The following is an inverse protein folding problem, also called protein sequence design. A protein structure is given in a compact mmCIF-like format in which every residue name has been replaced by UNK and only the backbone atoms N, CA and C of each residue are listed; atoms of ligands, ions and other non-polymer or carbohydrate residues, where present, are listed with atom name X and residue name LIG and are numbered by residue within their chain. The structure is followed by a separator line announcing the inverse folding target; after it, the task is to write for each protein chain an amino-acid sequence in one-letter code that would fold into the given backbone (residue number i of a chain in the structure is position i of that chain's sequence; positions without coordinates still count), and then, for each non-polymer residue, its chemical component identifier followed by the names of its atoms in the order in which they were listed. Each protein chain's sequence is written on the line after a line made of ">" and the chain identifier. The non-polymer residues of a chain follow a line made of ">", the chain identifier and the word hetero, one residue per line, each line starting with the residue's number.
data_IF_272732055235
#
_entry.id   IF_272732055235
#
_cell.length_a   1.000
_cell.length_b   1.000
_cell.length_c   1.000
_cell.angle_alpha   90.00
_cell.angle_beta   90.00
_cell.angle_gamma   90.00
#
_symmetry.space_group_name_H-M   'P 1'
#
loop_
_entity.id
_entity.type
_entity.pdbx_description
1 polymer ?
#
# COMPACT_ATOMS: atom_id res chain seq x y z
N UNK A 1 -23.92 9.56 46.51
CA UNK A 1 -25.43 10.87 46.10
C UNK A 1 -25.55 10.28 44.39
N UNK A 2 -26.64 9.72 44.05
CA UNK A 2 -27.13 9.17 43.18
C UNK A 2 -27.96 10.58 42.45
N UNK A 3 -27.46 10.46 41.16
CA UNK A 3 -28.09 11.85 40.61
C UNK A 3 -28.22 10.56 38.95
N UNK A 4 -29.49 10.97 38.59
CA UNK A 4 -30.33 10.39 37.56
C UNK A 4 -30.32 11.44 36.42
N UNK A 5 -29.36 11.02 35.14
CA UNK A 5 -29.52 12.32 33.87
C UNK A 5 -31.22 12.35 33.28
N UNK A 6 -31.74 13.00 33.64
CA UNK A 6 -32.93 13.23 32.05
C UNK A 6 -32.57 13.17 30.78
N UNK A 7 -32.75 12.62 30.05
CA UNK A 7 -32.38 12.67 28.41
C UNK A 7 -33.68 13.31 27.69
N UNK A 8 -34.32 14.20 28.21
CA UNK A 8 -35.40 14.80 27.20
C UNK A 8 -35.23 15.98 26.58
N UNK A 9 -34.18 16.16 25.81
CA UNK A 9 -34.07 17.37 24.85
C UNK A 9 -32.69 17.08 23.53
N UNK A 10 -33.97 15.80 22.08
CA UNK A 10 -33.40 16.62 20.67
C UNK A 10 -34.40 15.48 20.52
N UNK A 11 -35.33 16.71 19.63
CA UNK A 11 -36.56 16.33 18.74
C UNK A 11 -35.71 16.62 17.46
N UNK A 12 -36.57 16.42 16.25
CA UNK A 12 -36.20 16.18 14.97
C UNK A 12 -35.17 15.10 13.65
N UNK A 13 -35.46 14.02 13.68
CA UNK A 13 -35.13 13.37 12.72
C UNK A 13 -35.60 12.16 12.26
N UNK A 14 -36.74 11.76 12.23
CA UNK A 14 -37.83 10.77 12.01
C UNK A 14 -38.49 10.53 10.99
N UNK A 15 -39.44 11.70 10.04
CA UNK A 15 -39.89 11.53 9.34
C UNK A 15 -39.74 10.86 8.05
N UNK A 16 -39.12 10.17 7.55
CA UNK A 16 -39.20 9.42 6.51
C UNK A 16 -39.65 7.98 6.31
N UNK A 17 -39.56 7.18 7.96
CA UNK A 17 -40.11 5.51 8.30
C UNK A 17 -41.62 5.73 8.44
N UNK A 18 -42.21 7.27 8.81
CA UNK A 18 -43.45 7.12 8.74
C UNK A 18 -44.67 7.30 8.11
N UNK A 19 -43.78 7.87 6.89
CA UNK A 19 -44.15 8.32 5.34
C UNK A 19 -44.66 7.00 4.45
N UNK A 20 -43.68 5.67 4.57
CA UNK A 20 -43.64 4.81 4.31
C UNK A 20 -44.86 3.75 4.95
N UNK A 21 -44.96 4.02 5.83
CA UNK A 21 -46.40 2.98 6.43
C UNK A 21 -47.67 3.42 6.09
N UNK A 22 -47.97 4.83 5.70
CA UNK A 22 -49.03 5.51 5.32
C UNK A 22 -49.42 4.92 3.82
N UNK A 23 -48.57 4.19 3.34
CA UNK A 23 -48.73 4.03 1.40
C UNK A 23 -48.90 2.43 1.55
N UNK A 24 -49.05 1.43 2.44
CA UNK A 24 -48.84 0.18 2.17
C UNK A 24 -50.57 -0.41 3.05
N UNK A 25 -51.91 -0.85 2.33
CA UNK A 25 -52.41 -1.54 2.75
C UNK A 25 -53.92 -0.63 3.76
N UNK A 26 -55.21 -0.89 3.15
CA UNK A 26 -56.42 -1.06 3.30
C UNK A 26 -56.52 -1.97 3.59
N UNK A 27 -57.37 -2.96 4.60
CA UNK A 27 -57.56 -4.33 4.93
C UNK A 27 -56.94 -5.18 5.62
N UNK A 28 -57.46 -6.04 6.46
CA UNK A 28 -57.38 -7.03 7.10
C UNK A 28 -55.84 -7.15 8.11
N UNK A 29 -56.74 -7.70 9.54
CA UNK A 29 -56.07 -7.20 11.21
C UNK A 29 -54.89 -8.40 10.99
N UNK A 30 -54.11 -7.58 11.52
CA UNK A 30 -52.94 -8.18 12.19
C UNK A 30 -51.90 -7.79 13.28
N UNK A 31 -52.24 -8.25 14.67
CA UNK A 31 -51.94 -8.22 15.79
C UNK A 31 -50.65 -7.34 15.99
N UNK A 32 -50.75 -5.75 16.42
CA UNK A 32 -49.67 -5.49 16.95
C UNK A 32 -49.54 -5.75 18.46
N UNK A 33 -48.60 -6.80 18.49
CA UNK A 33 -47.69 -6.60 19.30
C UNK A 33 -46.89 -5.58 20.04
N UNK A 34 -47.62 -5.18 21.01
CA UNK A 34 -46.45 -3.96 21.57
C UNK A 34 -44.57 -4.57 21.76
N UNK A 35 -44.24 -4.38 21.34
CA UNK A 35 -42.52 -4.01 21.58
C UNK A 35 -41.71 -2.97 21.75
N UNK A 36 -41.66 -2.77 23.02
CA UNK A 36 -40.72 -1.18 23.37
C UNK A 36 -39.53 -1.12 22.23
N UNK A 37 -39.39 0.38 21.56
CA UNK A 37 -38.16 0.28 20.86
C UNK A 37 -36.79 0.26 20.92
N UNK A 38 -35.98 -1.17 20.92
CA UNK A 38 -34.73 -1.47 20.66
C UNK A 38 -34.16 -1.84 19.39
N UNK A 39 -34.13 -1.29 18.45
CA UNK A 39 -33.62 -1.84 16.98
C UNK A 39 -32.28 -1.03 17.02
N UNK A 40 -32.17 -0.27 17.55
CA UNK A 40 -30.64 0.63 16.82
C UNK A 40 -29.32 -0.11 17.39
N UNK A 41 -29.39 -0.27 18.84
CA UNK A 41 -28.13 -0.76 19.22
C UNK A 41 -27.78 -2.39 18.63
N UNK A 42 -28.69 -3.41 18.48
CA UNK A 42 -28.63 -4.77 17.68
C UNK A 42 -28.07 -4.41 16.47
N UNK A 43 -28.90 -3.41 15.64
CA UNK A 43 -28.24 -2.84 14.21
C UNK A 43 -26.46 -2.25 14.10
N UNK A 44 -26.36 -1.72 14.66
CA UNK A 44 -25.03 -1.24 15.33
C UNK A 44 -24.11 -1.93 15.50
N UNK A 45 -24.15 -2.85 16.06
CA UNK A 45 -23.40 -4.12 16.89
C UNK A 45 -23.49 -5.40 15.55
N UNK A 46 -24.15 -5.46 14.94
CA UNK A 46 -24.50 -6.61 13.81
C UNK A 46 -23.57 -5.83 12.25
N UNK A 47 -23.42 -4.44 12.65
CA UNK A 47 -22.87 -3.91 11.34
C UNK A 47 -21.16 -3.67 11.45
N UNK A 48 -21.59 -3.75 12.99
CA UNK A 48 -19.53 -3.40 13.76
C UNK A 48 -19.10 -4.97 13.08
N UNK A 49 -19.63 -6.14 13.75
CA UNK A 49 -19.15 -7.78 13.47
C UNK A 49 -19.07 -7.78 11.77
N UNK A 50 -20.22 -7.56 11.07
CA UNK A 50 -19.86 -7.70 9.46
C UNK A 50 -18.54 -6.81 9.13
N UNK A 51 -18.51 -5.33 9.56
CA UNK A 51 -17.97 -4.83 8.80
C UNK A 51 -16.09 -5.54 9.29
N UNK A 52 -15.77 -5.52 10.81
CA UNK A 52 -14.46 -6.13 11.48
C UNK A 52 -13.97 -7.94 11.15
N UNK A 53 -15.52 -8.34 10.53
CA UNK A 53 -14.85 -9.45 9.67
C UNK A 53 -14.96 -9.53 7.92
N UNK A 54 -14.90 -8.54 7.18
CA UNK A 54 -14.61 -7.83 6.34
C UNK A 54 -13.68 -7.41 6.21
N UNK A 55 -13.20 -6.51 7.16
CA UNK A 55 -11.86 -6.27 6.98
C UNK A 55 -11.03 -6.57 7.44
N UNK A 56 -11.33 -7.85 8.22
CA UNK A 56 -10.11 -9.11 8.50
C UNK A 56 -9.90 -10.03 7.56
N UNK A 57 -10.78 -10.31 6.81
CA UNK A 57 -10.83 -11.29 6.05
C UNK A 57 -10.11 -11.03 4.57
N UNK A 58 -10.28 -9.38 4.51
CA UNK A 58 -9.78 -8.51 3.23
C UNK A 58 -8.27 -8.33 3.69
N UNK A 59 -8.10 -8.20 5.08
CA UNK A 59 -6.90 -8.07 5.41
C UNK A 59 -6.00 -9.32 5.34
N UNK A 60 -6.34 -10.30 5.79
CA UNK A 60 -5.45 -11.53 6.10
C UNK A 60 -5.66 -11.63 4.80
N UNK A 61 -6.16 -12.41 3.42
CA UNK A 61 -6.06 -13.12 2.50
C UNK A 61 -5.55 -12.21 1.56
N UNK A 62 -5.74 -10.80 1.44
CA UNK A 62 -4.96 -9.84 0.81
C UNK A 62 -3.22 -9.46 0.79
N UNK A 63 -3.12 -9.83 2.59
CA UNK A 63 -1.53 -9.16 2.67
C UNK A 63 -0.89 -10.70 2.63
N UNK A 64 -1.12 -12.39 2.81
CA UNK A 64 -0.83 -13.95 2.65
C UNK A 64 -1.00 -13.64 1.29
N UNK A 65 -1.63 -13.11 0.49
CA UNK A 65 -1.80 -13.18 -1.06
C UNK A 65 -0.14 -12.34 -1.60
N UNK A 66 0.26 -10.75 -1.26
CA UNK A 66 0.74 -9.99 -1.59
C UNK A 66 2.25 -10.87 -1.30
N UNK A 67 2.43 -11.54 0.10
CA UNK A 67 3.89 -12.15 0.50
C UNK A 67 4.13 -13.34 -0.74
N UNK A 68 2.63 -14.09 -0.82
CA UNK A 68 3.05 -15.64 -1.57
C UNK A 68 3.53 -15.05 -3.63
N UNK A 69 2.89 -14.18 -4.08
CA UNK A 69 3.30 -13.43 -5.03
C UNK A 69 4.78 -12.59 -5.38
N UNK A 70 5.70 -12.04 -4.11
CA UNK A 70 6.74 -11.68 -4.00
C UNK A 70 7.74 -12.68 -3.47
N UNK A 71 7.36 -13.90 -2.61
CA UNK A 71 8.30 -14.71 -2.24
C UNK A 71 8.64 -15.74 -4.04
N UNK A 72 7.48 -16.06 -4.42
CA UNK A 72 7.35 -16.86 -5.53
C UNK A 72 7.92 -16.33 -6.77
N UNK A 73 7.17 -15.22 -7.07
CA UNK A 73 8.34 -14.98 -8.48
C UNK A 73 9.30 -13.72 -8.25
N UNK A 74 10.43 -14.55 -8.02
CA UNK A 74 12.16 -13.96 -8.65
C UNK A 74 12.03 -12.48 -9.17
N UNK A 75 11.28 -12.32 -10.01
CA UNK A 75 11.66 -11.50 -11.21
C UNK A 75 10.98 -9.92 -10.16
N UNK A 76 10.34 -10.02 -9.49
CA UNK A 76 9.51 -9.02 -8.52
C UNK A 76 10.13 -8.49 -7.24
N UNK A 77 11.55 -9.07 -7.27
CA UNK A 77 12.32 -9.07 -5.94
C UNK A 77 13.39 -7.88 -5.98
N UNK A 78 12.69 -6.87 -6.18
CA UNK A 78 12.77 -4.98 -6.09
C UNK A 78 12.82 -4.64 -4.84
N UNK A 79 13.54 -3.67 -4.50
CA UNK A 79 13.86 -2.90 -3.20
C UNK A 79 12.54 -2.42 -3.25
N UNK A 80 12.12 -1.61 -3.97
CA UNK A 80 10.45 -1.51 -3.43
C UNK A 80 9.51 -2.86 -2.80
N UNK A 81 9.68 -3.85 -3.11
CA UNK A 81 8.78 -4.86 -3.42
C UNK A 81 9.27 -5.20 -2.02
N UNK A 82 10.71 -5.46 -1.51
CA UNK A 82 10.57 -5.75 0.22
C UNK A 82 10.49 -5.13 1.08
N UNK A 83 9.97 -3.75 0.85
CA UNK A 83 9.21 -2.62 1.69
C UNK A 83 7.97 -3.25 1.72
N UNK A 84 7.19 -3.81 0.59
CA UNK A 84 5.99 -4.03 0.18
C UNK A 84 5.59 -5.72 1.00
N UNK A 85 6.85 -6.11 0.81
CA UNK A 85 6.83 -7.50 2.18
C UNK A 85 7.21 -6.88 3.49
N UNK A 86 7.50 -6.41 3.62
CA UNK A 86 7.69 -5.69 5.16
C UNK A 86 6.45 -5.04 5.68
N UNK A 87 5.82 -4.22 4.59
CA UNK A 87 4.37 -3.82 4.95
C UNK A 87 3.31 -4.74 5.47
N UNK A 88 2.94 -5.91 3.84
CA UNK A 88 2.29 -7.02 4.56
C UNK A 88 2.36 -8.05 5.65
N UNK A 89 3.67 -7.88 6.54
CA UNK A 89 3.89 -8.64 7.92
C UNK A 89 3.40 -7.85 8.72
N UNK A 90 3.49 -6.33 8.17
CA UNK A 90 3.26 -5.86 9.71
C UNK A 90 1.18 -5.54 9.71
N UNK A 91 1.24 -5.39 8.89
CA UNK A 91 -0.66 -5.13 8.34
C UNK A 91 -1.23 -6.82 9.04
N UNK A 92 -0.32 -8.01 8.73
CA UNK A 92 -0.79 -9.24 9.19
C UNK A 92 -0.54 -9.42 10.50
N UNK A 93 0.31 -8.61 11.34
CA UNK A 93 0.09 -8.75 12.91
C UNK A 93 -0.61 -7.95 13.30
N UNK A 94 -0.85 -6.88 12.75
CA UNK A 94 -1.92 -5.90 13.17
C UNK A 94 -3.33 -6.76 12.92
N UNK A 95 -3.88 -7.34 12.15
CA UNK A 95 -5.36 -8.28 11.97
C UNK A 95 -5.12 -9.10 12.73
N UNK A 96 -4.36 -9.94 12.77
CA UNK A 96 -4.04 -11.61 13.76
C UNK A 96 -3.98 -11.21 15.20
N UNK A 97 -3.02 -10.17 15.91
CA UNK A 97 -2.80 -9.99 17.19
C UNK A 97 -3.55 -8.59 17.94
N UNK A 98 -4.27 -7.68 16.69
CA UNK A 98 -5.00 -6.74 17.82
C UNK A 98 -6.48 -7.06 17.09
N UNK A 99 -7.39 -6.88 15.77
CA UNK A 99 -8.25 -7.11 15.38
C UNK A 99 -9.33 -8.18 16.35
N UNK A 100 -9.05 -9.09 16.52
CA UNK A 100 -10.04 -10.15 17.25
C UNK A 100 -9.81 -10.04 18.91
N UNK A 101 -8.80 -9.18 19.35
CA UNK A 101 -8.65 -9.05 21.03
C UNK A 101 -9.32 -7.57 21.18
N UNK A 102 -9.50 -7.28 20.16
CA UNK A 102 -9.92 -5.58 20.07
C UNK A 102 -12.16 -6.37 19.83
N UNK A 103 -12.17 -6.75 19.08
CA UNK A 103 -13.66 -7.06 18.76
C UNK A 103 -13.92 -7.95 20.11
N UNK A 104 -13.84 -9.14 20.23
CA UNK A 104 -14.45 -9.97 20.85
C UNK A 104 -14.17 -9.29 22.68
N UNK A 105 -13.63 -8.32 23.03
CA UNK A 105 -13.94 -8.11 24.36
C UNK A 105 -14.33 -6.43 24.57
N UNK A 106 -15.19 -6.02 23.14
CA UNK A 106 -16.06 -4.79 22.35
C UNK A 106 -17.58 -5.66 22.81
N UNK A 107 -17.58 -6.62 22.42
CA UNK A 107 -18.79 -7.51 21.83
C UNK A 107 -19.20 -8.10 23.16
N UNK A 108 -18.70 -9.05 24.41
CA UNK A 108 -18.46 -9.35 25.39
C UNK A 108 -18.71 -8.82 26.48
N UNK A 109 -18.41 -6.89 26.72
CA UNK A 109 -17.92 -6.06 27.47
C UNK A 109 -17.28 -7.31 28.96
N UNK A 110 -16.55 -7.71 27.88
CA UNK A 110 -14.90 -8.67 28.97
C UNK A 110 -14.03 -8.97 28.30
N UNK A 111 -13.01 -8.52 29.28
CA UNK A 111 -11.69 -9.41 28.24
C UNK A 111 -11.06 -10.50 29.54
N UNK A 112 -11.72 -11.73 28.28
CA UNK A 112 -11.44 -12.88 29.04
C UNK A 112 -9.64 -13.73 28.70
N UNK A 113 -9.41 -12.83 27.97
CA UNK A 113 -7.98 -13.51 27.67
C UNK A 113 -6.72 -13.32 28.58
N UNK A 114 -7.07 -13.01 29.88
CA UNK A 114 -6.25 -12.58 31.16
C UNK A 114 -5.41 -11.22 30.23
N UNK A 115 -4.48 -11.30 31.70
CA UNK A 115 -3.30 -10.26 31.30
C UNK A 115 -2.55 -10.54 30.54
N UNK A 116 -1.58 -11.63 30.31
CA UNK A 116 -0.25 -11.68 29.55
C UNK A 116 -1.19 -11.20 27.73
N UNK A 117 -2.40 -12.02 27.48
CA UNK A 117 -2.60 -11.46 26.45
C UNK A 117 -3.21 -9.68 26.02
N UNK A 118 -3.52 -9.01 26.86
CA UNK A 118 -3.70 -7.59 27.77
C UNK A 118 -2.64 -7.37 27.11
N UNK A 119 -1.68 -7.37 27.41
CA UNK A 119 0.48 -6.73 27.17
C UNK A 119 0.45 -6.97 26.22
N UNK A 120 0.24 -8.06 25.59
CA UNK A 120 1.22 -8.34 23.91
C UNK A 120 0.28 -7.68 22.96
N UNK A 121 -1.27 -7.77 23.40
CA UNK A 121 -1.85 -7.44 21.91
C UNK A 121 -1.51 -5.70 21.91
N UNK A 122 -2.23 -5.11 22.87
CA UNK A 122 -1.40 -3.70 22.92
C UNK A 122 -0.14 -3.44 22.35
N UNK A 123 0.57 -3.78 22.96
CA UNK A 123 2.14 -3.93 22.44
C UNK A 123 2.33 -3.76 21.08
N UNK A 124 1.94 -5.22 20.32
CA UNK A 124 1.97 -5.59 18.99
C UNK A 124 0.73 -4.66 18.26
N UNK A 125 -0.45 -4.45 18.60
CA UNK A 125 -0.97 -2.78 18.10
C UNK A 125 0.25 -2.06 17.80
N UNK A 126 0.71 -1.64 18.79
CA UNK A 126 1.61 -0.37 18.49
C UNK A 126 2.75 -0.42 17.54
N UNK A 127 3.64 -1.68 17.64
CA UNK A 127 4.55 -2.09 17.03
C UNK A 127 3.89 -2.27 15.60
N UNK A 128 2.68 -2.99 15.18
CA UNK A 128 2.41 -3.24 13.94
C UNK A 128 2.29 -1.82 13.11
N UNK A 129 1.49 -0.73 14.35
CA UNK A 129 1.44 0.91 13.36
C UNK A 129 2.24 1.34 12.94
N UNK A 130 3.54 1.49 14.00
CA UNK A 130 4.91 2.35 13.72
C UNK A 130 5.43 1.37 12.77
N UNK A 131 6.13 0.50 12.56
CA UNK A 131 6.46 -0.60 11.73
C UNK A 131 5.84 0.01 10.02
N UNK A 132 4.65 0.26 9.93
CA UNK A 132 3.65 0.26 8.61
C UNK A 132 3.90 1.73 8.47
N UNK A 133 4.02 2.56 9.49
CA UNK A 133 4.32 4.13 9.40
C UNK A 133 5.58 4.32 9.03
N UNK A 134 6.89 3.59 9.62
CA UNK A 134 8.09 4.22 8.79
C UNK A 134 8.29 3.04 7.97
N UNK A 135 7.75 2.10 6.82
CA UNK A 135 7.83 1.45 5.62
C UNK A 135 7.28 2.82 4.57
N UNK A 136 6.19 2.99 5.04
CA UNK A 136 5.50 4.15 4.07
C UNK A 136 6.02 5.44 3.72
N UNK A 137 7.10 6.06 5.22
CA UNK A 137 7.93 6.85 4.96
C UNK A 137 9.39 6.28 3.92
N UNK A 138 9.64 5.17 4.11
CA UNK A 138 10.73 4.35 3.55
C UNK A 138 10.75 4.27 2.16
N UNK A 139 9.37 3.95 1.75
CA UNK A 139 9.13 3.67 0.49
C UNK A 139 9.01 5.00 -0.43
N UNK A 140 8.40 6.05 0.31
CA UNK A 140 8.25 7.90 -0.08
C UNK A 140 9.88 8.25 -0.79
N UNK A 141 10.58 7.83 0.34
CA UNK A 141 12.16 8.22 -0.17
C UNK A 141 12.96 7.59 -0.80
N UNK A 142 12.41 6.02 -1.36
CA UNK A 142 13.14 5.41 -2.05
C UNK A 142 12.51 5.63 -3.47
N UNK A 143 11.30 6.40 -2.88
CA UNK A 143 10.52 6.53 -4.88
C UNK A 143 11.37 8.07 -4.96
N UNK A 144 11.41 8.75 -4.03
CA UNK A 144 11.84 10.28 -4.13
C UNK A 144 13.52 10.09 -4.87
N UNK A 145 14.12 9.38 -4.14
CA UNK A 145 15.63 9.01 -4.71
C UNK A 145 15.68 8.34 -5.93
N UNK A 146 14.99 7.53 -6.29
CA UNK A 146 15.31 6.69 -7.55
C UNK A 146 14.22 7.60 -9.00
N UNK A 147 13.71 8.64 -8.44
CA UNK A 147 13.00 9.64 -9.96
C UNK A 147 13.93 10.81 -9.87
N UNK A 148 14.01 11.58 -8.62
CA UNK A 148 14.66 12.97 -8.65
C UNK A 148 16.26 12.70 -8.66
N UNK A 149 16.30 12.05 -8.52
CA UNK A 149 18.33 11.88 -8.29
C UNK A 149 18.91 10.17 -8.94
N UNK A 150 18.13 9.94 -10.20
CA UNK A 150 18.33 8.83 -10.71
C UNK A 150 19.64 8.11 -11.03
N UNK A 151 20.77 9.08 -10.79
CA UNK A 151 21.97 8.47 -10.92
C UNK A 151 22.90 7.81 -9.52
N UNK A 152 22.52 8.49 -8.83
CA UNK A 152 22.89 8.53 -7.49
C UNK A 152 22.11 7.37 -6.75
N UNK A 153 20.77 6.80 -6.97
CA UNK A 153 19.65 5.97 -6.49
C UNK A 153 20.67 4.68 -7.34
N UNK A 154 21.34 4.36 -8.33
CA UNK A 154 21.53 3.23 -8.96
C UNK A 154 23.03 2.78 -8.03
N UNK A 155 23.49 3.29 -7.42
CA UNK A 155 24.72 3.69 -6.56
C UNK A 155 24.18 2.73 -4.98
N UNK A 156 22.75 3.91 -4.82
CA UNK A 156 22.65 3.53 -3.45
C UNK A 156 21.50 2.51 -3.00
N UNK A 157 20.51 2.52 -3.58
CA UNK A 157 19.62 1.39 -3.80
C UNK A 157 20.04 -0.27 -3.92
N UNK A 158 20.57 -0.58 -3.08
CA UNK A 158 20.98 -2.06 -3.36
C UNK A 158 20.07 -2.96 -2.21
N UNK A 159 19.74 -4.09 -2.48
CA UNK A 159 18.53 -4.51 -1.52
C UNK A 159 18.93 -4.30 0.01
N UNK A 160 20.45 -5.00 -0.03
CA UNK A 160 21.00 -4.59 1.46
C UNK A 160 20.83 -3.47 2.41
N UNK A 161 20.83 -2.95 1.63
CA UNK A 161 20.35 -1.81 1.99
C UNK A 161 19.18 -1.30 2.12
N UNK A 162 18.44 -1.53 0.97
CA UNK A 162 16.87 -2.29 2.01
C UNK A 162 16.10 -2.72 3.09
N UNK A 163 17.47 -4.15 3.16
CA UNK A 163 17.05 -5.07 4.51
C UNK A 163 17.42 -3.84 6.11
N UNK A 164 18.94 -3.51 5.48
CA UNK A 164 19.17 -2.66 7.10
C UNK A 164 18.05 -1.85 7.50
N UNK A 165 17.58 -0.61 6.48
CA UNK A 165 16.41 0.18 6.81
C UNK A 165 15.80 -1.02 7.61
N UNK A 166 14.75 -1.90 6.89
CA UNK A 166 13.64 -2.54 7.34
C UNK A 166 13.92 -3.49 8.79
N UNK A 167 15.30 -3.86 9.04
CA UNK A 167 15.83 -4.09 10.33
C UNK A 167 15.58 -2.94 11.01
N UNK A 168 15.98 -1.70 10.85
CA UNK A 168 16.17 -0.56 11.68
C UNK A 168 14.84 -0.11 12.28
N UNK A 169 13.36 -0.43 11.14
CA UNK A 169 12.02 0.32 11.14
C UNK A 169 11.74 -0.38 12.79
N UNK A 170 11.97 -1.96 12.01
CA UNK A 170 11.61 -2.85 13.36
C UNK A 170 11.96 -2.61 14.61
N UNK A 171 13.52 -2.81 14.89
CA UNK A 171 14.16 -2.22 16.02
C UNK A 171 13.55 -1.23 16.57
N UNK A 172 13.75 0.37 15.81
CA UNK A 172 12.91 1.39 16.32
C UNK A 172 11.58 1.23 16.49
N UNK A 173 10.70 0.65 16.07
CA UNK A 173 9.22 0.37 16.22
C UNK A 173 9.69 -0.53 17.96
N UNK A 174 10.09 -1.15 17.69
CA UNK A 174 10.14 -2.00 19.17
C UNK A 174 10.73 -1.54 20.55
N UNK A 175 11.38 -0.79 20.54
CA UNK A 175 12.00 0.12 21.08
C UNK A 175 10.80 1.28 21.71
N UNK A 176 10.37 2.17 20.64
CA UNK A 176 9.19 3.35 20.91
C UNK A 176 8.02 2.61 21.85
N UNK A 177 7.74 1.03 21.30
CA UNK A 177 6.16 0.63 22.01
C UNK A 177 6.54 0.01 23.28
N UNK A 178 7.82 0.09 23.66
CA UNK A 178 8.16 -0.89 24.92
C UNK A 178 7.34 -0.35 26.33
N UNK A 179 6.99 1.00 26.66
CA UNK A 179 6.06 1.15 26.94
C UNK A 179 4.58 0.67 27.84
N UNK A 180 3.84 0.37 26.54
CA UNK A 180 3.03 -0.25 26.56
C UNK A 180 2.44 -1.90 27.49
N UNK A 181 3.51 -3.04 27.63
CA UNK A 181 3.27 -3.96 27.93
C UNK A 181 3.95 -3.64 29.47
N UNK A 182 4.46 -2.36 30.05
CA UNK A 182 4.99 -1.78 31.12
C UNK A 182 3.32 -1.23 32.04
N UNK A 183 2.59 -0.66 31.50
CA UNK A 183 1.44 0.18 31.59
C UNK A 183 0.20 -0.44 31.39
N UNK A 184 0.14 -1.39 30.60
CA UNK A 184 -1.08 -1.85 30.44
C UNK A 184 -1.60 -2.74 31.40
N UNK A 185 -2.33 -2.67 32.00
CA UNK A 185 -3.25 -3.82 33.49
C UNK A 185 -4.65 -3.93 33.13
N UNK A 186 -4.45 -5.36 33.49
CA UNK A 186 -6.07 -5.76 33.42
C UNK A 186 -6.49 -5.40 34.84
N UNK A 187 -7.96 -4.36 34.76
CA UNK A 187 -8.97 -3.90 35.89
C UNK A 187 -9.96 -4.39 35.49
N UNK A 188 -10.22 -5.41 37.22
CA UNK A 188 -11.20 -6.36 37.40
C UNK A 188 -12.93 -4.34 37.44
N UNK A 189 -14.02 -4.45 36.95
CA UNK A 189 -15.02 -4.07 37.14
C UNK A 189 -16.71 -4.92 37.41
N UNK A 190 -17.38 -3.94 38.22
CA UNK A 190 -18.96 -4.69 38.58
C UNK A 190 -19.97 -4.42 37.46
N UNK A 191 -20.19 -5.03 36.54
CA UNK A 191 -21.26 -5.23 35.81
C UNK A 191 -22.60 -5.36 36.59
N UNK A 192 -23.37 -4.22 35.63
CA UNK A 192 -24.99 -4.27 36.34
C UNK A 192 -26.14 -5.38 36.47
N UNK A 193 -24.92 -6.48 36.32
CA UNK A 193 -26.16 -7.93 37.21
C UNK A 193 -24.80 -8.21 38.09
N UNK A 194 -24.23 -7.29 38.98
CA UNK A 194 -23.35 -7.52 39.94
C UNK A 194 -21.74 -9.03 40.00
N UNK A 195 -21.95 -8.74 38.34
CA UNK A 195 -20.80 -10.01 38.36
C UNK A 195 -19.87 -8.94 37.69
N UNK A 196 -18.43 -10.24 38.44
CA UNK A 196 -17.02 -9.14 38.02
C UNK A 196 -16.73 -9.76 36.95
N UNK A 197 -16.69 -8.33 35.53
CA UNK A 197 -15.93 -8.39 34.26
C UNK A 197 -14.48 -7.45 34.71
N UNK A 198 -13.63 -7.96 33.71
CA UNK A 198 -12.41 -7.49 33.47
C UNK A 198 -12.19 -6.29 32.28
N UNK A 199 -11.34 -5.84 31.99
CA UNK A 199 -11.09 -4.62 31.15
C UNK A 199 -9.52 -4.39 30.74
N UNK A 200 -9.04 -4.64 29.61
CA UNK A 200 -7.56 -4.22 29.35
C UNK A 200 -7.11 -2.50 29.46
N UNK A 201 -6.71 -1.92 30.22
CA UNK A 201 -6.39 -0.14 30.51
C UNK A 201 -5.09 -0.26 30.41
N UNK A 202 -4.89 1.31 29.79
CA UNK A 202 -3.39 1.83 29.88
C UNK A 202 -3.54 2.73 31.00
N UNK A 203 -2.81 2.59 32.18
CA UNK A 203 -2.74 3.43 33.44
C UNK A 203 -1.19 3.82 33.20
N UNK A 204 -1.48 5.03 33.18
CA UNK A 204 -0.18 6.32 33.17
C UNK A 204 0.03 6.46 34.41
N UNK A 205 1.18 6.95 35.22
CA UNK A 205 1.44 7.48 36.17
C UNK A 205 1.25 8.27 36.43
N UNK A 206 1.00 9.22 35.70
CA UNK A 206 0.57 10.58 36.25
C UNK A 206 0.28 11.65 34.73
N UNK A 207 -0.62 12.07 34.70
CA UNK A 207 -1.33 13.07 33.32
C UNK A 207 -0.66 13.53 32.49
N UNK A 208 0.62 13.84 32.84
CA UNK A 208 1.90 14.30 32.51
C UNK A 208 2.07 13.64 31.61
N UNK A 209 2.19 12.60 31.95
CA UNK A 209 3.09 11.44 31.66
C UNK A 209 2.40 11.09 30.25
N UNK A 210 0.65 10.64 30.38
CA UNK A 210 0.00 10.30 29.57
C UNK A 210 0.21 11.40 27.93
N UNK A 211 0.29 12.72 29.04
CA UNK A 211 -0.25 13.56 27.69
C UNK A 211 1.22 13.52 26.73
N UNK A 212 2.09 13.78 27.02
CA UNK A 212 3.49 13.51 26.92
C UNK A 212 3.53 12.55 25.90
N UNK A 213 3.44 11.14 26.24
CA UNK A 213 3.30 9.95 25.44
C UNK A 213 2.19 10.32 24.22
N UNK A 214 0.91 10.47 24.25
CA UNK A 214 -0.06 10.90 23.50
C UNK A 214 0.63 11.84 21.83
N UNK A 215 1.15 12.74 22.71
CA UNK A 215 1.34 13.85 22.10
C UNK A 215 3.01 13.33 21.03
N UNK A 216 3.71 12.55 21.73
CA UNK A 216 5.03 12.13 21.34
C UNK A 216 4.52 10.99 20.22
N UNK A 217 3.64 10.64 20.20
CA UNK A 217 3.29 9.42 19.39
C UNK A 217 2.72 10.06 17.91
N UNK A 218 1.81 11.35 18.42
CA UNK A 218 1.49 11.76 17.10
C UNK A 218 2.23 12.56 16.52
N UNK A 219 3.47 12.89 16.97
CA UNK A 219 4.79 13.67 16.13
C UNK A 219 5.33 12.42 15.62
N UNK A 220 5.49 11.02 16.46
CA UNK A 220 6.31 10.35 15.24
C UNK A 220 5.96 9.63 14.53
N UNK A 221 4.81 9.29 14.73
CA UNK A 221 3.90 8.36 13.94
C UNK A 221 3.11 8.76 12.81
N UNK A 222 2.58 10.51 13.02
CA UNK A 222 1.91 10.92 12.23
C UNK A 222 2.32 12.09 11.67
N UNK A 223 2.73 12.78 12.12
CA UNK A 223 3.09 14.67 11.84
C UNK A 223 4.42 14.27 11.27
N UNK A 224 5.65 13.99 12.00
CA UNK A 224 7.03 13.60 11.10
C UNK A 224 6.58 12.97 9.99
N UNK A 225 6.39 11.56 9.91
CA UNK A 225 6.01 10.82 8.88
C UNK A 225 4.69 11.81 7.39
N UNK A 226 4.04 12.37 8.08
CA UNK A 226 3.33 12.87 7.40
C UNK A 226 3.84 14.04 6.27
N UNK A 227 4.47 14.80 7.16
CA UNK A 227 5.46 15.87 6.46
C UNK A 227 6.55 15.36 5.16
N UNK A 228 7.35 14.17 5.95
CA UNK A 228 8.03 13.60 4.89
C UNK A 228 7.79 13.14 3.64
N UNK A 229 6.48 12.65 3.81
CA UNK A 229 5.79 12.08 2.78
C UNK A 229 4.91 13.19 2.14
N UNK A 230 4.49 13.97 2.33
CA UNK A 230 4.39 15.25 1.63
C UNK A 230 5.04 15.67 0.57
N UNK A 231 6.41 16.19 1.14
CA UNK A 231 7.37 17.26 0.73
C UNK A 231 7.93 15.86 -0.42
N UNK A 232 8.16 14.87 -0.21
CA UNK A 232 8.45 13.67 -0.70
C UNK A 232 7.77 13.70 -2.11
N UNK A 233 6.52 13.27 -1.91
CA UNK A 233 5.39 13.47 -3.29
C UNK A 233 5.22 14.73 -3.62
N UNK A 234 5.38 16.04 -3.19
CA UNK A 234 5.23 17.18 -3.89
C UNK A 234 6.23 17.54 -4.75
N UNK A 235 7.38 16.89 -4.19
CA UNK A 235 8.89 16.89 -5.02
C UNK A 235 8.90 16.17 -6.32
N UNK A 236 8.33 14.87 -6.12
CA UNK A 236 8.26 14.16 -7.06
C UNK A 236 7.17 14.06 -8.18
N UNK A 237 5.81 14.84 -7.60
CA UNK A 237 4.61 15.61 -8.63
C UNK A 237 5.78 16.83 -9.80
N UNK A 238 6.39 17.55 -9.03
CA UNK A 238 7.04 18.60 -9.58
C UNK A 238 7.74 18.24 -10.69
N UNK A 239 8.54 17.16 -10.32
CA UNK A 239 9.54 17.02 -11.58
C UNK A 239 8.98 16.06 -12.36
N UNK A 240 7.86 15.25 -12.12
CA UNK A 240 7.23 14.74 -13.54
C UNK A 240 6.21 15.52 -13.99
N UNK A 241 5.78 16.72 -13.79
CA UNK A 241 5.09 17.64 -14.05
C UNK A 241 6.32 18.37 -15.39
N UNK A 242 7.62 18.52 -14.65
CA UNK A 242 8.60 19.44 -15.54
C UNK A 242 9.08 18.64 -16.53
N UNK A 243 9.45 17.20 -16.39
CA UNK A 243 9.45 16.05 -17.36
C UNK A 243 8.47 15.73 -18.76
N UNK A 244 7.09 16.00 -18.35
CA UNK A 244 5.80 15.49 -19.48
C UNK A 244 5.63 17.16 -19.67
N UNK A 245 6.40 18.24 -19.23
CA UNK A 245 6.01 19.45 -20.10
C UNK A 245 6.97 19.53 -21.01
N UNK A 246 8.58 18.92 -20.78
CA UNK A 246 9.86 18.91 -21.54
C UNK A 246 9.09 18.25 -22.64
N UNK A 247 8.49 16.89 -22.53
CA UNK A 247 8.38 15.93 -23.49
C UNK A 247 7.10 16.42 -24.39
N UNK A 248 6.19 16.98 -23.91
CA UNK A 248 5.57 17.93 -24.73
C UNK A 248 5.94 18.99 -25.91
N UNK A 249 6.99 20.18 -25.17
CA UNK A 249 7.95 20.74 -26.21
C UNK A 249 8.78 20.27 -27.06
N UNK A 250 8.83 19.17 -26.94
CA UNK A 250 9.78 18.31 -27.96
C UNK A 250 9.41 17.68 -29.15
N UNK A 251 7.84 17.48 -28.22
CA UNK A 251 7.16 17.31 -29.72
C UNK A 251 6.05 18.09 -30.24
N UNK A 252 6.11 19.10 -29.95
CA UNK A 252 5.20 20.72 -30.82
C UNK A 252 6.59 20.83 -31.47
N UNK A 253 8.60 21.04 -31.18
CA UNK A 253 9.15 21.18 -31.81
C UNK A 253 9.49 20.66 -32.77
N UNK A 254 9.13 19.24 -32.81
CA UNK A 254 9.61 17.96 -34.14
C UNK A 254 8.34 17.92 -34.83
N UNK A 255 6.71 18.70 -34.18
CA UNK A 255 6.06 19.01 -35.35
C UNK A 255 5.93 20.14 -36.44
N UNK A 256 6.83 21.25 -35.90
CA UNK A 256 6.80 22.09 -36.06
C UNK A 256 7.77 22.29 -37.22
N UNK A 257 9.10 21.60 -37.12
CA UNK A 257 9.94 20.68 -38.15
C UNK A 257 9.65 20.25 -38.92
N UNK A 258 8.81 19.37 -39.24
CA UNK A 258 8.37 18.27 -40.54
C UNK A 258 7.32 19.41 -40.95
N UNK A 259 6.39 20.49 -40.53
CA UNK A 259 5.78 21.15 -41.37
C UNK A 259 6.60 22.13 -42.25
N UNK A 260 7.96 22.86 -41.82
CA UNK A 260 8.89 23.74 -42.55
C UNK A 260 9.25 22.63 -43.50
N UNK A 261 9.58 21.30 -43.66
CA UNK A 261 10.06 20.60 -44.59
C UNK A 261 8.87 20.07 -45.43
N UNK A 262 8.35 20.00 -45.33
CA UNK A 262 6.79 19.38 -46.35
C UNK A 262 6.28 21.06 -47.37
N UNK A 263 6.70 22.18 -47.13
CA UNK A 263 6.28 23.30 -47.33
C UNK A 263 7.31 23.70 -48.52
N UNK A 264 8.87 23.45 -49.10
CA UNK A 264 8.96 23.07 -49.83
C UNK A 264 8.80 22.29 -50.98
N UNK A 265 7.73 22.28 -51.75
CA UNK A 265 6.99 21.87 -52.90
C UNK A 265 7.00 22.76 -53.57
N UNK A 266 8.43 22.52 -55.02
CA UNK A 266 8.37 23.23 -55.96
C UNK A 266 7.36 23.90 -56.34
N UNK A 267 7.24 25.57 -56.94
CA UNK A 267 6.14 25.63 -57.66
C UNK A 267 6.79 25.82 -59.22
N UNK A 268 6.61 25.41 -59.98
CA UNK A 268 6.93 25.12 -61.00
C UNK A 268 5.90 26.91 -61.81
N UNK A 269 6.32 27.31 -62.43
CA UNK A 269 6.17 28.85 -62.65
C UNK A 269 7.24 29.79 -63.83
N UNK A 270 6.67 29.22 -64.95
CA UNK A 270 7.21 30.11 -65.81
C UNK A 270 7.77 31.35 -66.21
N UNK A 271 9.19 32.08 -66.27
CA UNK A 271 9.12 33.49 -66.34
C UNK A 271 10.28 33.48 -66.79
N UNK A 272 11.01 33.90 -67.91
CA UNK A 272 12.16 33.99 -68.46
C UNK A 272 12.49 35.83 -68.42
N UNK A 273 13.62 36.06 -67.42
CA UNK A 273 14.68 36.88 -68.50
C UNK A 273 15.56 36.71 -68.06
N UNK A 274 17.33 37.60 -68.73
CA UNK A 274 18.97 37.62 -68.55
C UNK A 274 19.19 37.81 -67.13
N UNK A 275 20.19 36.74 -66.96
CA UNK A 275 21.49 37.69 -66.87
C UNK A 275 22.84 36.85 -65.96
N UNK A 276 24.13 36.65 -66.91
CA UNK A 276 24.98 36.55 -66.83
C UNK A 276 26.15 35.57 -65.70
N UNK A 277 26.64 34.59 -66.41
CA UNK A 277 27.57 33.37 -66.01
C UNK A 277 28.42 34.18 -64.89
N UNK A 278 29.16 33.33 -64.20
CA UNK A 278 30.65 32.92 -63.88
C UNK A 278 30.73 31.58 -63.28
N UNK A 279 31.18 31.15 -64.04
CA UNK A 279 32.42 29.49 -63.68
C UNK A 279 32.75 29.74 -62.20
N UNK A 280 32.71 28.52 -61.88
CA UNK A 280 33.80 28.25 -60.52
C UNK A 280 33.87 26.77 -60.55
N UNK A 281 34.70 26.40 -60.64
CA UNK A 281 35.14 24.39 -60.46
C UNK A 281 34.35 23.49 -59.25
N UNK A 282 33.97 22.22 -60.04
CA UNK A 282 33.30 20.89 -59.79
C UNK A 282 34.62 21.07 -58.83
N UNK A 283 34.67 19.95 -57.27
CA UNK A 283 35.25 19.13 -57.38
C UNK A 283 33.94 18.16 -56.41
N UNK A 284 34.29 16.65 -56.10
CA UNK A 284 33.27 16.40 -55.10
C UNK A 284 33.66 15.36 -53.89
N UNK A 285 33.36 16.12 -52.75
CA UNK A 285 33.37 15.52 -51.30
C UNK A 285 32.22 14.57 -51.59
N UNK A 286 32.11 13.36 -50.90
CA UNK A 286 31.38 12.42 -51.23
C UNK A 286 30.28 12.44 -49.90
N UNK A 287 28.72 12.64 -50.61
CA UNK A 287 27.85 12.97 -49.74
C UNK A 287 27.63 10.80 -48.80
N UNK A 288 28.10 11.31 -47.59
CA UNK A 288 27.70 10.32 -46.92
C UNK A 288 25.87 10.45 -46.40
N UNK A 289 24.85 9.83 -46.82
CA UNK A 289 23.53 10.24 -46.90
C UNK A 289 23.42 10.06 -45.33
N UNK A 290 23.09 10.83 -44.28
CA UNK A 290 22.74 10.94 -43.32
C UNK A 290 21.35 10.69 -43.26
N UNK A 291 20.63 9.54 -43.94
CA UNK A 291 19.36 9.18 -43.88
C UNK A 291 19.34 7.99 -43.18
N UNK A 292 19.66 8.25 -41.89
CA UNK A 292 19.30 6.92 -40.61
C UNK A 292 19.23 7.83 -39.31
N UNK A 293 19.47 9.14 -38.96
CA UNK A 293 19.36 9.54 -37.85
C UNK A 293 17.67 10.16 -37.21
N UNK A 294 16.46 9.99 -38.08
CA UNK A 294 15.23 10.23 -37.74
C UNK A 294 14.40 9.30 -37.21
N UNK A 295 14.63 8.08 -37.60
CA UNK A 295 14.29 6.66 -37.33
C UNK A 295 14.63 6.30 -36.14
N UNK A 296 15.90 6.53 -35.94
CA UNK A 296 16.89 6.53 -34.49
C UNK A 296 16.15 7.28 -33.54
N UNK A 297 15.64 8.50 -33.64
CA UNK A 297 15.56 10.02 -32.83
C UNK A 297 14.40 9.51 -32.12
N UNK A 298 13.26 8.76 -33.16
CA UNK A 298 11.92 8.60 -32.85
C UNK A 298 11.71 7.42 -32.04
N UNK A 299 12.12 6.46 -32.42
CA UNK A 299 12.22 5.37 -31.40
C UNK A 299 12.88 5.61 -30.55
N UNK A 300 13.38 6.40 -29.90
CA UNK A 300 14.35 6.86 -28.40
C UNK A 300 13.15 7.86 -27.86
N UNK A 301 12.30 8.21 -28.83
CA UNK A 301 11.56 9.56 -28.09
C UNK A 301 9.98 8.58 -27.56
N UNK A 302 9.64 7.77 -28.54
CA UNK A 302 9.12 6.80 -28.05
C UNK A 302 8.91 6.57 -27.22
N UNK A 303 10.04 5.76 -26.72
CA UNK A 303 10.09 4.85 -25.07
C UNK A 303 10.36 5.33 -24.06
N UNK A 304 11.00 6.84 -24.35
CA UNK A 304 11.05 7.87 -23.20
C UNK A 304 9.69 7.75 -22.93
N UNK A 305 8.92 8.48 -23.52
CA UNK A 305 7.29 8.79 -23.41
C UNK A 305 6.80 7.61 -23.08
N UNK A 306 6.54 6.39 -23.62
CA UNK A 306 5.42 5.08 -22.47
C UNK A 306 6.73 4.65 -21.03
N UNK A 307 7.83 4.99 -21.30
CA UNK A 307 8.67 4.59 -19.51
C UNK A 307 7.98 5.83 -18.65
N UNK A 308 7.84 7.17 -19.15
CA UNK A 308 7.27 7.96 -18.33
C UNK A 308 6.06 8.00 -17.84
N UNK A 309 5.05 7.74 -18.44
CA UNK A 309 3.42 6.67 -18.66
C UNK A 309 3.38 6.10 -17.49
N UNK A 310 4.48 5.05 -17.47
CA UNK A 310 4.31 3.28 -17.30
C UNK A 310 5.18 4.42 -15.29
N UNK A 311 5.91 4.72 -15.37
CA UNK A 311 6.19 6.02 -13.86
C UNK A 311 4.91 6.83 -13.23
N UNK A 312 4.38 7.14 -14.07
CA UNK A 312 3.17 7.65 -13.64
C UNK A 312 1.90 7.00 -12.87
N UNK A 313 1.91 5.97 -13.83
CA UNK A 313 0.81 5.21 -13.20
C UNK A 313 1.13 4.60 -11.29
N UNK A 314 2.44 4.43 -10.89
CA UNK A 314 3.10 3.75 -9.85
C UNK A 314 3.19 5.10 -9.40
N UNK A 315 3.56 6.10 -9.53
CA UNK A 315 3.24 7.36 -8.45
C UNK A 315 2.06 7.77 -7.93
N UNK A 316 0.88 7.89 -9.03
CA UNK A 316 -0.24 7.92 -8.86
C UNK A 316 -0.83 7.25 -7.59
N UNK A 317 -0.43 5.60 -8.17
CA UNK A 317 -0.93 4.66 -6.63
C UNK A 317 -0.31 4.96 -5.34
N UNK A 318 1.04 5.39 -5.53
CA UNK A 318 1.91 6.04 -4.03
C UNK A 318 1.55 7.19 -3.60
N UNK A 319 0.57 7.77 -4.23
CA UNK A 319 -0.12 9.43 -3.62
C UNK A 319 -1.32 8.92 -3.01
N UNK A 320 -1.99 7.83 -3.59
CA UNK A 320 -3.46 7.29 -3.07
C UNK A 320 -3.39 6.69 -1.76
N UNK A 321 -2.06 5.85 -2.03
CA UNK A 321 -1.11 5.15 -0.34
C UNK A 321 -1.53 6.26 0.86
N UNK A 322 -1.11 7.34 0.38
CA UNK A 322 -0.59 8.22 1.21
C UNK A 322 -2.01 8.99 1.66
N UNK A 323 -2.72 9.31 1.01
CA UNK A 323 -4.12 10.05 1.24
C UNK A 323 -4.81 9.49 1.81
N UNK A 324 -4.96 7.52 1.78
CA UNK A 324 -5.68 6.89 2.55
C UNK A 324 -4.95 6.77 3.84
N UNK A 325 -3.76 6.72 4.35
CA UNK A 325 -3.23 6.66 5.27
C UNK A 325 -3.68 7.63 6.39
N UNK A 326 -3.61 9.33 5.97
CA UNK A 326 -4.03 10.14 6.53
C UNK A 326 -5.43 10.09 7.02
N UNK A 327 -6.34 9.57 5.82
CA UNK A 327 -8.17 9.84 6.26
C UNK A 327 -8.00 8.29 7.20
N UNK A 328 -7.59 7.11 7.32
CA UNK A 328 -7.46 6.41 8.05
C UNK A 328 -7.18 6.23 9.61
N UNK A 329 -6.10 7.25 9.38
CA UNK A 329 -5.43 7.09 10.77
C UNK A 329 -5.38 8.56 11.64
N UNK A 330 -5.75 9.87 10.69
CA UNK A 330 -6.53 10.78 11.72
C UNK A 330 -7.22 10.69 12.39
N UNK A 331 -8.43 10.27 12.38
CA UNK A 331 -9.45 10.29 13.32
C UNK A 331 -9.01 9.78 14.79
N UNK A 332 -8.32 8.33 14.75
CA UNK A 332 -7.65 8.06 15.88
C UNK A 332 -6.81 8.79 16.67
N UNK A 333 -5.87 9.37 15.89
CA UNK A 333 -4.74 10.30 16.04
C UNK A 333 -5.70 11.63 16.75
N UNK A 334 -6.35 12.11 16.36
CA UNK A 334 -6.90 13.17 16.78
C UNK A 334 -8.07 12.65 18.38
N UNK A 335 -8.40 11.39 18.17
CA UNK A 335 -9.13 11.26 19.70
C UNK A 335 -8.13 11.10 20.37
N UNK A 336 -6.88 10.45 20.21
CA UNK A 336 -5.75 10.29 21.10
C UNK A 336 -5.23 11.57 21.72
N UNK A 337 -5.39 12.68 20.95
CA UNK A 337 -4.99 14.03 21.63
C UNK A 337 -5.33 14.25 22.02
N UNK A 338 -7.03 14.05 21.95
CA UNK A 338 -7.84 15.05 22.66
C UNK A 338 -8.39 14.21 23.88
N UNK A 339 -8.01 12.59 24.06
CA UNK A 339 -8.01 12.12 25.38
C UNK A 339 -6.52 12.65 26.01
N UNK A 340 -5.31 13.54 25.34
CA UNK A 340 -4.44 13.87 26.40
C UNK A 340 -4.70 14.79 26.95
N UNK A 341 -5.39 15.84 26.57
CA UNK A 341 -5.92 17.29 27.06
C UNK A 341 -7.00 17.23 28.01
N UNK A 342 -8.14 16.34 27.62
CA UNK A 342 -9.50 15.92 28.00
C UNK A 342 -9.97 14.97 28.36
N UNK A 343 -9.68 14.44 29.39
CA UNK A 343 -9.92 12.65 29.50
C UNK A 343 -11.38 12.59 29.65
N UNK A 344 -11.70 13.14 30.47
CA UNK A 344 -13.43 13.33 31.38
C UNK A 344 -14.43 13.31 29.90
N UNK A 345 -14.53 14.73 29.28
CA UNK A 345 -14.99 14.77 28.31
C UNK A 345 -14.95 13.60 27.20
N UNK A 346 -13.28 13.29 27.16
CA UNK A 346 -13.57 12.39 25.60
C UNK A 346 -14.18 11.01 25.77
N UNK A 347 -14.14 10.57 27.24
CA UNK A 347 -14.42 9.26 27.81
C UNK A 347 -15.94 9.19 27.67
N UNK A 348 -16.45 10.40 27.93
CA UNK A 348 -18.23 10.84 28.31
C UNK A 348 -18.57 10.34 26.89
N UNK A 349 -17.94 10.99 25.54
CA UNK A 349 -18.46 11.43 24.94
C UNK A 349 -18.33 10.11 23.90
N UNK A 350 -17.04 9.50 24.15
CA UNK A 350 -16.78 8.37 23.01
C UNK A 350 -16.74 6.95 23.76
N UNK A 351 -17.39 6.74 24.90
CA UNK A 351 -17.60 5.54 25.25
C UNK A 351 -18.73 4.78 24.17
N UNK A 352 -18.52 3.43 23.76
CA UNK A 352 -19.01 2.77 23.15
C UNK A 352 -19.00 2.68 21.74
N UNK A 353 -20.08 2.82 20.76
CA UNK A 353 -20.05 2.54 19.59
C UNK A 353 -18.56 3.56 18.77
N UNK A 354 -18.89 5.14 19.07
CA UNK A 354 -18.29 6.17 18.34
C UNK A 354 -16.39 5.47 18.66
N UNK A 355 -16.22 5.31 19.24
CA UNK A 355 -14.57 5.03 19.09
C UNK A 355 -14.88 3.73 18.79
N UNK A 356 -15.66 2.69 18.58
CA UNK A 356 -15.31 1.05 18.12
C UNK A 356 -15.15 1.63 16.13
N UNK A 357 -16.05 2.75 15.58
CA UNK A 357 -15.59 2.89 14.31
C UNK A 357 -14.93 3.78 13.88
N UNK A 358 -14.02 4.46 14.73
CA UNK A 358 -13.05 5.28 15.34
C UNK A 358 -11.86 4.19 14.65
N UNK A 359 -11.65 3.00 15.51
CA UNK A 359 -10.54 2.16 15.34
C UNK A 359 -11.47 1.29 13.95
N UNK A 360 -12.49 0.57 13.55
CA UNK A 360 -12.35 0.45 12.42
C UNK A 360 -11.71 0.86 11.01
N UNK A 361 -12.03 2.38 11.17
CA UNK A 361 -11.51 2.81 10.25
C UNK A 361 -10.02 3.06 9.87
N UNK A 362 -9.30 3.08 11.45
CA UNK A 362 -7.87 2.79 11.53
C UNK A 362 -7.65 1.57 10.60
N UNK A 363 -8.81 0.42 11.05
CA UNK A 363 -8.38 -0.85 10.77
C UNK A 363 -8.20 -1.29 9.19
N UNK A 364 -8.95 -0.40 8.73
CA UNK A 364 -9.24 -0.66 7.30
C UNK A 364 -7.69 -0.13 6.26
N UNK A 365 -7.15 0.43 6.77
CA UNK A 365 -5.51 0.53 6.30
C UNK A 365 -4.33 -0.49 6.02
N UNK A 366 -5.23 -1.62 6.84
CA UNK A 366 -4.62 -2.87 6.73
C UNK A 366 -4.85 -3.69 5.69
N UNK A 367 -6.35 -3.44 4.82
CA UNK A 367 -6.82 -4.47 4.01
C UNK A 367 -7.05 -3.67 2.52
N UNK A 368 -6.53 -1.87 2.68
CA UNK A 368 -6.51 -0.97 1.71
C UNK A 368 -5.44 -1.32 0.76
N UNK A 369 -4.45 -1.77 1.76
CA UNK A 369 -2.90 -1.80 0.85
C UNK A 369 -2.60 -2.72 -0.62
N UNK A 370 -3.47 -4.14 0.00
CA UNK A 370 -2.84 -5.19 -1.01
C UNK A 370 -4.12 -4.80 -2.05
N UNK A 371 -5.26 -4.28 -1.85
CA UNK A 371 -6.31 -3.48 -2.85
C UNK A 371 -5.81 -2.58 -3.85
N UNK A 372 -4.94 -1.89 -3.47
CA UNK A 372 -4.38 -0.26 -4.10
C UNK A 372 -3.20 -1.62 -5.10
N UNK A 373 -2.49 -1.98 -4.52
CA UNK A 373 -1.43 -3.09 -5.03
C UNK A 373 -2.11 -3.83 -6.64
N UNK A 374 -3.11 -4.57 -6.18
CA UNK A 374 -3.99 -5.11 -7.17
C UNK A 374 -4.56 -4.41 -8.19
N UNK A 375 -5.04 -3.61 -7.95
CA UNK A 375 -6.06 -2.31 -8.93
C UNK A 375 -4.95 -1.58 -9.62
N UNK A 376 -3.93 -1.45 -8.67
CA UNK A 376 -3.01 -0.12 -9.70
C UNK A 376 -1.36 -0.45 -10.02
N UNK A 377 -1.13 -1.63 -9.93
CA UNK A 377 -0.33 -2.22 -10.40
C UNK A 377 -0.29 -3.56 -11.36
N UNK A 378 -0.08 -3.39 -12.64
CA UNK A 378 -0.28 -4.18 -13.73
C UNK A 378 0.63 -5.32 -13.36
N UNK A 379 1.71 -5.47 -12.93
CA UNK A 379 2.76 -6.85 -12.26
C UNK A 379 2.57 -7.35 -11.24
N UNK A 380 1.71 -6.89 -10.05
CA UNK A 380 1.11 -7.49 -9.30
C UNK A 380 -0.14 -8.24 -9.73
N UNK A 381 -0.86 -7.74 -10.64
CA UNK A 381 -1.82 -8.32 -11.32
C UNK A 381 -1.37 -9.95 -11.91
N UNK A 382 -0.74 -9.65 -12.64
CA UNK A 382 -0.12 -10.75 -13.34
C UNK A 382 0.41 -12.00 -12.99
N UNK A 383 1.11 -11.62 -11.44
CA UNK A 383 1.39 -12.08 -10.35
C UNK A 383 0.60 -12.90 -10.04
N UNK A 384 -0.33 -12.47 -9.06
CA UNK A 384 -1.72 -13.07 -8.31
C UNK A 384 -2.15 -13.66 -9.76
N UNK A 385 -2.78 -13.37 -11.38
CA UNK A 385 -3.24 -14.33 -11.99
C UNK A 385 -2.79 -15.80 -12.24
N UNK A 386 -1.05 -15.17 -12.11
CA UNK A 386 -0.02 -16.75 -12.80
C UNK A 386 -0.25 -17.36 -11.29
N UNK A 387 -0.17 -17.02 -9.68
CA UNK A 387 -0.51 -17.50 -8.75
C UNK A 387 -1.65 -18.72 -8.89
N UNK A 388 -2.89 -18.47 -9.34
CA UNK A 388 -3.82 -18.99 -9.37
C UNK A 388 -4.39 -20.07 -10.32
N UNK A 389 -2.99 -19.67 -11.77
CA UNK A 389 -2.94 -20.31 -12.95
C UNK A 389 -1.85 -21.58 -12.49
N UNK A 390 -0.92 -21.24 -11.36
CA UNK A 390 -0.15 -22.51 -11.24
C UNK A 390 -0.80 -23.58 -10.30
N UNK A 391 -1.81 -23.42 -9.75
CA UNK A 391 -2.70 -24.01 -8.56
C UNK A 391 -3.58 -25.19 -9.57
N UNK A 392 -3.94 -24.81 -10.69
CA UNK A 392 -4.64 -25.32 -12.05
C UNK A 392 -3.53 -25.95 -12.35
N UNK A 393 -2.59 -26.17 -12.59
CA UNK A 393 -0.95 -27.12 -13.57
C UNK A 393 -0.19 -27.23 -13.00
N UNK A 394 -1.10 -28.38 -12.08
CA UNK A 394 0.52 -29.38 -11.33
C UNK A 394 0.18 -30.88 -12.53
N UNK A 395 1.06 -30.68 -13.59
CA UNK A 395 1.18 -31.56 -13.68
C UNK A 395 2.36 -32.51 -13.53
N UNK A 396 2.59 -33.55 -13.25
CA UNK A 396 4.15 -34.03 -12.76
C UNK A 396 4.81 -34.20 -14.24
N UNK A 397 5.88 -33.82 -13.77
CA UNK A 397 7.25 -33.61 -14.76
C UNK A 397 6.72 -35.12 -15.98
N UNK A 398 6.41 -34.65 -17.02
CA UNK A 398 6.62 -35.96 -18.15
C UNK A 398 7.72 -35.97 -18.57
N UNK A 399 8.75 -36.74 -18.13
CA UNK A 399 9.90 -37.49 -18.96
C UNK A 399 9.97 -37.17 -20.52
N UNK A 400 10.72 -36.41 -20.81
CA UNK A 400 11.04 -36.04 -22.11
C UNK A 400 11.33 -37.81 -22.97
N UNK A 401 10.51 -38.36 -23.40
CA UNK A 401 10.62 -39.25 -24.84
C UNK A 401 10.56 -38.80 -25.71
N UNK A 402 11.39 -38.86 -26.34
CA UNK A 402 11.55 -38.36 -27.78
C UNK A 402 11.60 -39.92 -28.55
N UNK A 403 10.81 -40.59 -29.62
CA UNK A 403 10.85 -41.34 -30.64
C UNK A 403 9.68 -41.39 -31.15
N UNK A 404 9.55 -41.20 -32.61
CA UNK A 404 10.29 -41.33 -33.80
C UNK A 404 9.80 -40.78 -34.93
N UNK A 405 9.59 -40.99 -36.35
CA UNK A 405 10.67 -41.64 -37.17
C UNK A 405 11.21 -40.20 -38.38
N UNK A 406 12.28 -40.07 -38.84
CA UNK A 406 12.74 -41.23 -39.99
C UNK A 406 14.18 -41.21 -39.96
N UNK A 407 15.48 -42.03 -40.55
CA UNK A 407 16.94 -42.26 -41.22
C UNK A 407 17.68 -41.72 -41.35
N UNK A 408 18.72 -42.03 -40.98
CA UNK A 408 19.55 -42.51 -41.99
C UNK A 408 20.93 -43.07 -41.00
N UNK A 409 21.33 -44.22 -40.90
CA UNK A 409 22.76 -44.11 -41.07
C UNK A 409 23.88 -44.16 -40.19
N UNK A 410 24.23 -45.79 -39.59
CA UNK A 410 25.51 -46.11 -39.04
C UNK A 410 26.65 -45.14 -37.70
N UNK A 411 27.28 -45.77 -37.13
CA UNK A 411 27.28 -47.79 -36.97
C UNK A 411 27.96 -47.24 -35.38
N UNK A 412 28.19 -48.21 -34.40
CA UNK A 412 29.53 -48.15 -33.44
C UNK A 412 29.59 -47.35 -32.59
N UNK A 413 29.28 -47.16 -31.49
CA UNK A 413 29.97 -47.91 -29.96
C UNK A 413 30.59 -47.19 -29.15
N UNK A 414 29.91 -46.72 -28.30
CA UNK A 414 31.24 -47.10 -26.84
C UNK A 414 30.41 -46.31 -25.75
N UNK A 415 30.02 -46.54 -24.42
CA UNK A 415 29.77 -46.59 -22.95
C UNK A 415 31.03 -46.11 -22.49
N UNK A 416 31.30 -45.24 -21.78
CA UNK A 416 31.60 -45.81 -20.25
C UNK A 416 31.72 -43.80 -19.31
N UNK A 417 30.65 -43.77 -18.26
CA UNK A 417 31.76 -43.25 -17.14
C UNK A 417 31.50 -42.07 -16.66
N UNK A 418 30.58 -41.56 -15.53
CA UNK A 418 30.79 -40.68 -14.52
C UNK A 418 32.29 -40.60 -14.17
N UNK A 419 32.71 -39.39 -13.78
CA UNK A 419 32.89 -39.20 -12.24
C UNK A 419 32.85 -37.20 -12.20
N UNK A 420 32.08 -37.18 -10.91
CA UNK A 420 33.07 -35.67 -10.80
C UNK A 420 33.52 -36.42 -9.12
N UNK A 421 34.92 -35.49 -8.93
CA UNK A 421 35.10 -35.05 -7.36
C UNK A 421 36.44 -33.99 -7.45
N UNK A 422 36.69 -33.46 -6.44
CA UNK A 422 36.96 -32.24 -6.23
C UNK A 422 38.02 -31.87 -6.55
N UNK A 423 38.80 -30.32 -6.52
CA UNK A 423 40.38 -30.07 -6.41
C UNK A 423 40.56 -30.12 -4.92
N UNK A 424 41.89 -30.85 -4.37
CA UNK A 424 42.23 -29.53 -3.29
C UNK A 424 43.88 -30.50 -4.15
N UNK A 425 44.94 -29.04 -4.11
CA UNK A 425 45.76 -28.73 -3.21
C UNK A 425 47.33 -30.11 -3.54
N UNK A 426 48.10 -29.00 -3.85
CA UNK A 426 49.81 -28.92 -3.72
C UNK A 426 50.91 -30.08 -4.51
N UNK A 427 51.92 -29.30 -4.58
CA UNK A 427 53.31 -29.52 -4.60
C UNK A 427 53.90 -30.66 -5.73
N UNK A 428 54.67 -30.00 -6.65
CA UNK A 428 56.34 -29.87 -6.94
C UNK A 428 56.98 -31.57 -7.21
N UNK A 429 57.81 -31.98 -7.75
CA UNK A 429 59.28 -30.94 -8.29
C UNK A 429 59.58 -31.78 -9.54
N UNK A 430 60.82 -32.02 -10.10
CA UNK A 430 61.90 -31.86 -9.68
C UNK A 430 62.82 -30.07 -9.75
#
# INVERSE_FOLDING_TARGET
>A
RMEIVDDSLLGNATNFSTFLCDIILENDTFFCVDDPPYPSKDLHQTIRILLYALIFLLSVLGNILVITVLIRNKRMRTVTNTFLLSLAVSDLMLCLFCMPFTLIPNLLKDFIFGSAVCKTATYFMGVSVSVSTFNLVAISLERYSAICKPLQSRVWQTKSHALKVIAATWCVSFTIMSPYPIYSKLVPFTKYNNSTANMCRLLWPSDVIQQSWYTFLLLILFLIPGIIMMVAYGLISLELYRGIKFDASQRKSSRERKTSTSSAKYEDGDGCYLHKAKRKRKMPLQQLSATSSSKIDRARSSSSSANLTAKKLVIRMLMVIVILFFLCWTPIFSVNAWRAFDTTSADQRLSGAPISFIHLLSYTSACVNPIIYCFMNKRFRMGFLATFTCCAKQKPPAMRGEAGEEEEGKTTGASLSKCSYTHVNTSAPP
#
